data_IF_428666430171
#
_entry.id   IF_428666430171
#
_cell.length_a   1.000
_cell.length_b   1.000
_cell.length_c   1.000
_cell.angle_alpha   90.00
_cell.angle_beta   90.00
_cell.angle_gamma   90.00
#
_symmetry.space_group_name_H-M   'P 1'
#
loop_
_entity.id
_entity.type
_entity.pdbx_description
1 polymer ?
#
# COMPACT_ATOMS: atom_id res chain seq x y z
N UNK A 1 -19.40 23.91 0.96
CA UNK A 1 -19.34 25.19 -0.46
C UNK A 1 -20.49 25.41 0.31
N UNK A 2 -20.62 27.16 -0.22
CA UNK A 2 -21.93 28.52 -0.01
C UNK A 2 -22.48 28.69 -1.25
N UNK A 3 -23.51 28.52 -1.66
CA UNK A 3 -23.99 29.37 -2.71
C UNK A 3 -25.19 29.98 -2.11
N UNK A 4 -24.95 31.56 -3.21
CA UNK A 4 -25.93 32.64 -2.43
C UNK A 4 -26.98 32.78 -3.69
N UNK A 5 -27.87 32.84 -3.61
CA UNK A 5 -28.67 33.52 -5.00
C UNK A 5 -29.03 35.33 -5.08
N UNK A 6 -29.56 35.83 -5.96
CA UNK A 6 -29.28 36.71 -6.48
C UNK A 6 -30.31 37.82 -5.25
N UNK A 7 -30.92 37.31 -4.37
CA UNK A 7 -31.57 37.64 -3.44
C UNK A 7 -31.06 37.67 -2.18
N UNK A 8 -29.84 37.35 -2.03
CA UNK A 8 -29.28 37.07 -0.95
C UNK A 8 -30.03 35.75 0.01
N UNK A 9 -30.02 35.24 -0.32
CA UNK A 9 -30.64 33.43 0.29
C UNK A 9 -29.04 32.79 0.29
N UNK A 10 -28.66 32.12 1.43
CA UNK A 10 -27.49 31.60 1.26
C UNK A 10 -27.53 30.47 1.84
N UNK A 11 -27.26 28.69 0.79
CA UNK A 11 -27.34 27.37 1.06
C UNK A 11 -26.09 26.79 1.33
N UNK A 12 -25.91 26.33 2.69
CA UNK A 12 -24.50 25.62 2.62
C UNK A 12 -24.43 23.89 2.21
N UNK A 13 -23.84 23.72 1.14
CA UNK A 13 -24.16 22.63 0.98
C UNK A 13 -22.15 21.87 1.42
N UNK A 14 -22.15 20.17 2.44
CA UNK A 14 -21.15 19.37 2.48
C UNK A 14 -21.12 18.18 1.72
N UNK A 15 -20.22 17.95 1.13
CA UNK A 15 -19.88 16.52 0.50
C UNK A 15 -19.11 15.85 1.49
N UNK A 16 -19.40 14.21 2.03
CA UNK A 16 -18.10 13.91 3.10
C UNK A 16 -17.87 12.77 1.17
N UNK A 17 -16.95 12.93 1.02
CA UNK A 17 -15.83 12.11 0.23
C UNK A 17 -15.68 10.67 1.43
N UNK A 18 -16.07 9.63 1.34
CA UNK A 18 -15.65 8.19 1.72
C UNK A 18 -14.31 8.33 1.78
N UNK A 19 -13.14 7.83 2.67
CA UNK A 19 -11.88 7.32 2.65
C UNK A 19 -12.03 6.03 1.66
N UNK A 20 -11.27 6.05 0.21
CA UNK A 20 -10.78 5.19 -0.40
C UNK A 20 -10.78 4.02 0.47
N UNK A 21 -10.45 2.51 0.29
CA UNK A 21 -10.02 1.33 0.35
C UNK A 21 -8.19 1.92 0.16
N UNK A 22 -7.94 2.00 1.81
CA UNK A 22 -6.32 2.28 1.80
C UNK A 22 -5.86 0.90 2.16
N UNK A 23 -4.03 0.72 2.12
CA UNK A 23 -3.74 -0.76 2.57
C UNK A 23 -4.21 -1.77 2.18
N UNK A 24 -4.71 -1.42 1.11
CA UNK A 24 -5.14 -2.98 0.38
C UNK A 24 -4.19 -3.65 -0.45
N UNK A 25 -3.16 -3.00 -0.96
CA UNK A 25 -2.24 -3.20 -2.19
C UNK A 25 -0.52 -3.57 -1.42
N UNK A 26 -0.56 -4.16 -1.10
CA UNK A 26 0.28 -5.09 -0.58
C UNK A 26 0.81 -6.14 -1.56
N UNK A 27 2.56 -6.04 -2.23
CA UNK A 27 3.16 -6.33 -3.23
C UNK A 27 4.71 -6.97 -2.22
N UNK A 28 4.68 -8.11 -2.44
CA UNK A 28 5.61 -9.21 -2.06
C UNK A 28 6.29 -9.92 -3.10
N UNK A 29 7.20 -9.86 -3.54
CA UNK A 29 7.93 -9.74 -5.12
C UNK A 29 8.19 -12.00 -4.71
N UNK A 30 7.83 -12.54 -5.66
CA UNK A 30 8.34 -13.69 -5.30
C UNK A 30 9.38 -14.28 -6.10
N UNK A 31 10.39 -13.40 -6.52
CA UNK A 31 11.89 -13.44 -7.25
C UNK A 31 12.87 -12.24 -6.66
N UNK A 32 13.95 -12.40 -6.73
CA UNK A 32 14.80 -11.26 -6.52
C UNK A 32 15.90 -11.79 -7.34
N UNK A 33 16.53 -10.77 -7.55
CA UNK A 33 18.33 -11.44 -8.66
C UNK A 33 19.33 -10.42 -7.57
N UNK A 34 19.95 -10.90 -7.08
CA UNK A 34 21.01 -10.24 -6.56
C UNK A 34 22.40 -10.39 -6.84
N UNK A 35 22.46 -10.05 -8.25
CA UNK A 35 23.93 -9.98 -9.14
C UNK A 35 24.41 -8.88 -9.94
N UNK A 36 24.12 -7.64 -8.77
CA UNK A 36 24.21 -6.23 -8.99
C UNK A 36 24.87 -5.66 -9.86
N UNK A 37 23.24 -5.52 -10.78
CA UNK A 37 23.13 -4.95 -12.19
C UNK A 37 22.13 -3.83 -11.87
N UNK A 38 21.45 -3.73 -10.10
CA UNK A 38 20.70 -2.43 -9.94
C UNK A 38 19.24 -2.97 -9.98
N UNK A 39 18.68 -4.35 -10.63
CA UNK A 39 17.62 -4.50 -10.91
C UNK A 39 17.14 -5.38 -10.06
N UNK A 40 16.03 -5.25 -9.04
CA UNK A 40 15.93 -6.66 -8.35
C UNK A 40 16.86 -7.01 -7.29
N UNK A 41 17.73 -5.91 -6.43
CA UNK A 41 18.75 -6.82 -5.82
C UNK A 41 18.67 -6.80 -4.34
N UNK A 42 17.65 -6.28 -3.80
CA UNK A 42 16.93 -6.49 -2.47
C UNK A 42 15.54 -6.99 -2.76
N UNK A 43 14.81 -8.00 -1.65
CA UNK A 43 13.46 -8.29 -1.42
C UNK A 43 13.17 -7.56 -0.40
N UNK A 44 12.22 -7.04 -0.48
CA UNK A 44 10.76 -6.24 0.78
C UNK A 44 9.91 -6.41 -0.04
N UNK A 45 8.77 -6.07 1.09
CA UNK A 45 7.02 -6.04 0.89
C UNK A 45 6.82 -4.48 0.53
N UNK A 46 6.45 -4.44 -0.55
CA UNK A 46 5.77 -2.58 -1.09
C UNK A 46 3.96 -2.40 -0.67
N UNK A 47 4.23 -1.91 -0.26
CA UNK A 47 2.89 -1.24 0.53
C UNK A 47 2.71 0.08 0.55
N UNK A 48 1.89 0.81 0.33
CA UNK A 48 1.44 2.24 0.39
C UNK A 48 1.04 2.54 1.99
N UNK A 49 0.93 1.27 2.85
CA UNK A 49 0.21 1.96 4.03
C UNK A 49 1.16 1.20 5.34
N UNK A 50 1.42 2.05 6.46
CA UNK A 50 2.12 1.01 7.73
C UNK A 50 1.41 -0.18 7.92
N UNK A 51 2.12 -1.56 7.97
CA UNK A 51 2.41 -2.34 8.33
C UNK A 51 3.08 -3.08 9.27
N UNK A 52 2.28 -3.67 10.59
CA UNK A 52 2.98 -4.86 11.14
C UNK A 52 3.49 -5.98 10.97
N UNK A 53 4.67 -6.50 10.78
CA UNK A 53 4.78 -7.70 10.70
C UNK A 53 5.05 -8.45 11.79
N UNK A 54 4.09 -9.71 11.72
CA UNK A 54 4.19 -10.90 12.76
C UNK A 54 5.12 -12.08 12.60
N UNK A 55 5.17 -12.34 11.00
CA UNK A 55 6.10 -13.30 10.96
C UNK A 55 6.34 -13.12 9.45
N UNK A 56 7.89 -13.35 9.12
CA UNK A 56 7.88 -13.62 8.01
C UNK A 56 9.08 -14.14 7.47
N UNK A 57 9.02 -15.06 6.62
CA UNK A 57 10.24 -16.15 6.13
C UNK A 57 10.29 -16.14 4.43
N UNK A 58 11.09 -17.33 4.56
CA UNK A 58 11.55 -17.28 2.86
C UNK A 58 11.87 -18.75 2.61
N UNK A 59 11.29 -19.26 1.75
CA UNK A 59 10.98 -20.96 1.23
C UNK A 59 11.91 -20.64 0.06
N UNK A 60 12.75 -21.83 0.03
CA UNK A 60 13.04 -22.58 -1.64
C UNK A 60 11.97 -22.90 -2.55
N UNK A 61 12.17 -23.20 -3.48
CA UNK A 61 11.43 -24.15 -4.79
C UNK A 61 10.96 -25.22 -4.53
N UNK A 62 11.74 -26.13 -3.25
CA UNK A 62 11.19 -27.30 -2.45
C UNK A 62 10.27 -26.91 -1.50
N UNK A 63 10.02 -25.69 -0.95
CA UNK A 63 9.03 -25.54 0.32
C UNK A 63 9.72 -25.36 1.42
N UNK A 64 11.38 -25.45 1.33
CA UNK A 64 12.60 -25.81 2.67
C UNK A 64 12.37 -24.22 3.02
N UNK A 65 12.30 -23.91 4.54
CA UNK A 65 12.76 -22.89 5.00
C UNK A 65 14.28 -22.59 4.81
N UNK A 66 14.43 -21.05 4.01
CA UNK A 66 15.92 -20.77 4.35
C UNK A 66 16.12 -19.82 4.79
N UNK A 67 15.29 -18.63 5.25
CA UNK A 67 15.48 -17.52 6.58
C UNK A 67 13.94 -16.88 6.85
N UNK A 68 14.36 -17.01 7.95
CA UNK A 68 12.97 -15.86 8.99
C UNK A 68 13.15 -15.07 9.77
N UNK A 69 12.48 -13.88 9.96
CA UNK A 69 12.79 -12.36 10.47
C UNK A 69 12.42 -12.89 12.04
#
# INVERSE_FOLDING_TARGET
MQVTDARGCQKNERFYINPGNCCEDVFAPNAFTPNSDGVNERWGIKTTAGMDIERFAIFNRWGQKVWQA
#
